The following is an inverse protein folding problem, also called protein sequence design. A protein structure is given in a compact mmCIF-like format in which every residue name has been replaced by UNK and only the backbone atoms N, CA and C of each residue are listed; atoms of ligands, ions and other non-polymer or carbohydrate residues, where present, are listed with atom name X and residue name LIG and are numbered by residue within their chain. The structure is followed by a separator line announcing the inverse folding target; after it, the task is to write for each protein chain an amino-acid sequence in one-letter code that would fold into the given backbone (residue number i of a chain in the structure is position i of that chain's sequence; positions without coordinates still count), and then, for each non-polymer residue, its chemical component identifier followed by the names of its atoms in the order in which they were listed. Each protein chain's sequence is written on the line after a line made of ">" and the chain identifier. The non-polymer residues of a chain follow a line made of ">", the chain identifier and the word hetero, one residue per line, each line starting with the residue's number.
data_IF_501587436910
#
_entry.id   IF_501587436910
#
_cell.length_a   1.000
_cell.length_b   1.000
_cell.length_c   1.000
_cell.angle_alpha   90.00
_cell.angle_beta   90.00
_cell.angle_gamma   90.00
#
_symmetry.space_group_name_H-M   'P 1'
#
loop_
_entity.id
_entity.type
_entity.pdbx_description
1 polymer ?
#
# COMPACT_ATOMS: atom_id res chain seq x y z
N UNK A 1 -23.56 -4.89 -14.61
CA UNK A 1 -22.51 -4.95 -13.51
C UNK A 1 -21.53 -3.54 -13.53
N UNK A 2 -21.67 -3.00 -12.64
CA UNK A 2 -21.50 -1.51 -12.61
C UNK A 2 -19.52 -1.64 -11.60
N UNK A 3 -18.87 -1.17 -12.00
CA UNK A 3 -17.61 -1.18 -11.25
C UNK A 3 -17.59 -0.95 -9.93
N UNK A 4 -18.72 -0.19 -9.59
CA UNK A 4 -19.07 0.42 -7.84
C UNK A 4 -19.53 -0.63 -7.40
N UNK A 5 -20.32 -1.88 -7.30
CA UNK A 5 -20.86 -2.80 -6.32
C UNK A 5 -19.71 -3.56 -6.12
N UNK A 6 -18.44 -3.95 -6.93
CA UNK A 6 -17.25 -5.22 -6.21
C UNK A 6 -16.49 -3.43 -5.14
N UNK A 7 -16.39 -2.31 -4.81
CA UNK A 7 -16.46 -2.00 -4.54
C UNK A 7 -16.65 -1.51 -3.32
N UNK A 8 -16.59 -3.19 -2.12
CA UNK A 8 -16.45 -2.92 -0.63
C UNK A 8 -15.57 -2.23 0.02
N UNK A 9 -16.14 -1.53 1.46
CA UNK A 9 -15.25 -0.93 2.17
C UNK A 9 -13.93 -1.74 2.79
N UNK A 10 -13.60 -2.82 2.62
CA UNK A 10 -12.23 -3.83 2.12
C UNK A 10 -11.49 -3.37 1.19
N UNK A 11 -12.63 -3.14 0.08
CA UNK A 11 -11.59 -3.00 -1.40
C UNK A 11 -10.76 -2.20 -1.36
N UNK A 12 -11.78 -1.02 -0.77
CA UNK A 12 -11.06 0.49 -0.86
C UNK A 12 -10.28 0.74 0.38
N UNK A 13 -10.70 0.08 1.69
CA UNK A 13 -9.55 0.69 2.45
C UNK A 13 -8.33 -0.30 2.25
N UNK A 14 -7.61 -1.77 1.07
CA UNK A 14 -6.70 -2.12 0.38
C UNK A 14 -6.04 -1.20 -0.66
N UNK A 15 -7.01 -0.83 -1.65
CA UNK A 15 -6.29 0.18 -2.42
C UNK A 15 -5.92 1.72 -1.86
N UNK A 16 -6.54 2.01 -0.74
CA UNK A 16 -6.42 2.84 -0.19
C UNK A 16 -4.52 2.88 0.79
N UNK A 17 -4.46 1.95 1.43
CA UNK A 17 -3.18 1.31 1.82
C UNK A 17 -2.28 1.22 0.98
N UNK A 18 -2.63 0.70 -0.17
CA UNK A 18 -1.31 0.24 -1.21
C UNK A 18 -1.00 1.47 -1.90
N UNK A 19 -1.81 2.49 -2.51
CA UNK A 19 -1.57 3.60 -2.76
C UNK A 19 -0.73 4.83 -1.94
N UNK A 20 -1.10 4.45 -0.13
CA UNK A 20 0.00 5.72 0.33
C UNK A 20 1.08 5.05 0.74
N UNK A 21 0.93 3.83 0.46
CA UNK A 21 2.74 3.21 0.30
C UNK A 21 3.47 3.46 -0.80
N UNK A 22 2.48 3.54 -1.73
CA UNK A 22 3.51 4.25 -3.33
C UNK A 22 3.82 5.23 -3.26
N UNK A 23 3.21 5.77 -2.64
CA UNK A 23 3.25 7.73 -2.37
C UNK A 23 4.27 7.94 -1.68
N UNK A 24 5.02 7.01 -0.83
CA UNK A 24 6.23 7.27 0.27
C UNK A 24 5.44 7.43 1.63
N UNK A 25 4.10 7.37 1.90
CA UNK A 25 4.16 7.67 3.23
C UNK A 25 4.36 6.39 3.96
N UNK A 26 4.92 6.80 5.13
CA UNK A 26 5.74 5.95 6.18
C UNK A 26 4.91 4.44 6.61
N UNK A 27 5.19 3.17 6.52
CA UNK A 27 5.21 2.22 6.53
C UNK A 27 3.42 2.50 8.37
N UNK A 28 4.26 2.63 9.35
CA UNK A 28 3.97 2.83 10.53
C UNK A 28 3.15 3.94 10.50
N UNK A 29 3.08 4.86 9.75
CA UNK A 29 1.73 5.74 9.68
C UNK A 29 0.26 5.01 9.26
N UNK A 30 0.47 4.36 7.95
CA UNK A 30 -0.39 3.49 7.26
C UNK A 30 -1.04 2.34 8.23
N UNK A 31 -0.04 1.88 9.19
CA UNK A 31 -0.52 0.70 10.12
C UNK A 31 -1.55 1.02 11.22
N UNK A 32 -0.96 2.65 12.14
CA UNK A 32 -1.85 2.90 12.69
C UNK A 32 -3.14 3.53 12.46
N UNK A 33 -3.47 3.87 11.20
CA UNK A 33 -4.65 4.42 10.39
C UNK A 33 -5.75 3.39 9.96
N UNK A 34 -4.75 2.24 9.41
CA UNK A 34 -5.50 0.85 9.06
C UNK A 34 -5.82 -0.16 10.08
N UNK A 35 -5.57 0.26 11.50
CA UNK A 35 -5.15 -0.71 12.33
C UNK A 35 -4.51 -2.58 12.21
N UNK A 36 -3.75 -2.45 11.19
CA UNK A 36 -2.61 -3.59 11.21
C UNK A 36 -1.58 -3.49 12.42
N UNK A 37 -1.76 -4.50 12.65
CA UNK A 37 -0.05 -4.60 14.16
C UNK A 37 1.22 -4.69 13.51
N UNK A 38 1.27 -5.66 12.89
CA UNK A 38 2.77 -6.26 11.63
C UNK A 38 2.67 -5.43 10.70
N UNK A 39 3.77 -5.58 10.63
CA UNK A 39 4.42 -5.23 9.03
C UNK A 39 4.20 -6.49 8.08
N UNK A 40 4.57 -7.49 8.80
CA UNK A 40 4.45 -8.87 7.71
C UNK A 40 3.08 -8.98 6.78
N UNK A 41 2.13 -8.30 8.48
CA UNK A 41 0.65 -8.19 8.25
C UNK A 41 0.07 -7.33 6.56
N UNK A 42 0.64 -6.12 7.20
CA UNK A 42 0.76 -5.23 6.67
C UNK A 42 1.29 -5.49 5.24
N UNK A 43 2.04 -5.97 5.17
CA UNK A 43 3.11 -5.84 3.06
C UNK A 43 2.20 -6.99 2.79
N UNK A 44 2.35 -8.19 3.20
CA UNK A 44 0.84 -9.26 2.48
C UNK A 44 -0.40 -8.73 1.70
N UNK A 45 -1.36 -7.43 3.21
CA UNK A 45 -2.34 -7.00 2.85
C UNK A 45 -2.68 -5.36 1.17
N UNK A 46 -1.46 -5.31 1.11
CA UNK A 46 -0.69 -4.44 0.13
C UNK A 46 -0.67 -5.07 -1.18
N UNK A 47 -1.21 -4.56 -2.43
CA UNK A 47 -0.63 -5.37 -3.67
C UNK A 47 0.16 -4.72 -4.36
N UNK A 48 1.91 -4.66 -3.66
CA UNK A 48 2.63 -4.07 -4.32
C UNK A 48 3.31 -5.08 -5.28
N UNK A 49 4.20 -4.98 -6.47
CA UNK A 49 4.74 -6.09 -7.28
C UNK A 49 6.03 -5.82 -6.84
N UNK A 50 6.78 -6.57 -7.74
CA UNK A 50 8.24 -6.20 -7.57
C UNK A 50 8.80 -5.17 -8.62
N UNK A 51 8.10 -4.75 -9.42
CA UNK A 51 8.59 -3.85 -9.98
C UNK A 51 8.35 -2.56 -9.81
N UNK A 52 6.89 -2.38 -9.18
CA UNK A 52 6.73 -1.06 -8.39
C UNK A 52 7.72 -0.54 -6.93
N UNK A 53 7.91 -2.15 -6.51
CA UNK A 53 8.74 -2.21 -5.30
C UNK A 53 10.51 -1.71 -5.72
N UNK A 54 11.02 -2.29 -7.21
CA UNK A 54 12.25 -1.47 -7.78
C UNK A 54 12.30 -0.27 -8.16
N UNK A 55 11.25 -0.12 -8.77
CA UNK A 55 11.04 1.55 -9.04
C UNK A 55 11.13 2.59 -8.23
N UNK A 56 10.50 2.19 -6.85
CA UNK A 56 10.28 2.95 -5.45
C UNK A 56 11.96 3.15 -5.14
N UNK A 57 12.48 1.82 -4.84
CA UNK A 57 14.35 1.66 -4.62
C UNK A 57 14.86 2.64 -5.73
N UNK A 58 14.89 2.31 -6.90
CA UNK A 58 15.89 3.08 -7.66
C UNK A 58 15.39 4.73 -7.64
N UNK A 59 14.12 5.28 -6.98
CA UNK A 59 14.02 6.33 -6.88
C UNK A 59 14.34 7.03 -5.67
N UNK A 60 14.85 6.42 -4.61
CA UNK A 60 15.00 6.76 -3.18
C UNK A 60 16.37 7.59 -3.32
N UNK A 61 16.06 8.49 -2.98
CA UNK A 61 17.46 9.63 -2.49
C UNK A 61 19.06 8.86 -2.04
N UNK A 62 19.04 8.06 -1.51
CA UNK A 62 20.16 7.01 -1.39
C UNK A 62 20.97 6.64 -2.88
N UNK A 63 19.94 6.41 -4.02
CA UNK A 63 20.41 6.25 -5.41
C UNK A 63 20.95 7.06 -6.36
N UNK A 64 20.35 7.96 -5.54
CA UNK A 64 20.40 9.27 -6.77
C UNK A 64 22.19 9.91 -6.56
#
# INVERSE_FOLDING_TARGET
>A
NLKYELIQTHTARRSGCTNMYLAGIPIIDIMKISGHKTEKEFLKYIRVTKEETAQNLANHPWFK
#
